data_IF_166088511189
#
_entry.id   IF_166088511189
#
_cell.length_a   1.000
_cell.length_b   1.000
_cell.length_c   1.000
_cell.angle_alpha   90.00
_cell.angle_beta   90.00
_cell.angle_gamma   90.00
#
_symmetry.space_group_name_H-M   'P 1'
#
loop_
_entity.id
_entity.type
_entity.pdbx_description
1 polymer ?
#
# COMPACT_ATOMS: atom_id res chain seq x y z
N UNK A 1 0.80 -18.27 -15.55
CA UNK A 1 0.41 -16.65 -15.11
C UNK A 1 -1.02 -16.63 -14.04
N UNK A 2 -0.24 -16.08 -12.79
CA UNK A 2 -1.89 -15.73 -12.28
C UNK A 2 -2.88 -15.04 -13.13
N UNK A 3 -4.49 -15.55 -12.95
CA UNK A 3 -5.52 -14.59 -13.39
C UNK A 3 -4.86 -13.13 -13.42
N UNK A 4 -4.89 -12.08 -14.71
CA UNK A 4 -5.14 -10.35 -13.86
C UNK A 4 -6.35 -10.13 -13.07
N UNK A 5 -6.55 -10.31 -11.69
CA UNK A 5 -7.17 -10.02 -11.22
C UNK A 5 -7.37 -8.41 -11.70
N UNK A 6 -8.63 -7.70 -11.58
CA UNK A 6 -8.75 -6.08 -11.55
C UNK A 6 -8.14 -5.79 -10.58
N UNK A 7 -7.12 -4.86 -10.28
CA UNK A 7 -6.69 -4.13 -9.11
C UNK A 7 -7.08 -2.71 -9.14
N UNK A 8 -7.60 -2.15 -7.82
CA UNK A 8 -7.62 -0.72 -8.08
C UNK A 8 -5.98 0.08 -7.59
N UNK A 9 -5.89 0.91 -8.53
CA UNK A 9 -4.37 1.63 -8.10
C UNK A 9 -4.66 2.89 -7.40
N UNK A 10 -3.74 3.30 -6.61
CA UNK A 10 -4.05 4.47 -5.71
C UNK A 10 -4.35 5.56 -6.49
N UNK A 11 -5.10 6.48 -6.40
CA UNK A 11 -5.72 7.66 -6.68
C UNK A 11 -5.96 8.36 -5.62
N UNK A 12 -5.53 9.61 -5.05
CA UNK A 12 -5.97 10.86 -4.40
C UNK A 12 -7.67 11.34 -4.67
N UNK A 13 -8.18 11.14 -5.58
CA UNK A 13 -9.49 11.71 -6.45
C UNK A 13 -10.57 10.04 -5.92
N UNK A 14 -10.03 9.19 -5.96
CA UNK A 14 -10.44 7.98 -5.72
C UNK A 14 -10.72 6.95 -4.58
N UNK A 15 -11.35 7.15 -3.33
CA UNK A 15 -11.40 6.90 -1.96
C UNK A 15 -11.98 5.61 -2.29
N UNK A 16 -11.87 4.51 -2.04
CA UNK A 16 -12.83 3.64 -1.49
C UNK A 16 -14.34 3.32 -0.92
N UNK A 17 -15.05 2.59 -1.58
CA UNK A 17 -16.32 2.85 -0.74
C UNK A 17 -16.40 0.89 -0.82
N UNK A 18 -17.15 0.45 -0.05
CA UNK A 18 -18.11 -0.92 0.25
C UNK A 18 -18.19 -1.88 -1.12
N UNK A 19 -18.72 -1.15 -1.98
CA UNK A 19 -18.79 -2.15 -3.39
C UNK A 19 -17.53 -1.97 -4.17
N UNK A 20 -16.22 -1.84 -3.28
CA UNK A 20 -15.05 -2.15 -3.55
C UNK A 20 -14.67 -3.63 -2.91
N UNK A 21 -15.00 -3.58 -1.68
CA UNK A 21 -14.80 -4.81 -1.28
C UNK A 21 -15.82 -5.84 -1.74
N UNK A 22 -14.72 -6.83 -2.77
CA UNK A 22 -15.62 -7.80 -3.23
C UNK A 22 -15.73 -9.43 -2.85
N UNK A 23 -14.41 -9.67 -2.07
CA UNK A 23 -14.14 -10.72 -1.08
C UNK A 23 -15.09 -11.63 -1.09
N UNK A 24 -14.95 -12.47 0.02
CA UNK A 24 -15.74 -13.58 0.69
C UNK A 24 -15.49 -13.05 2.03
N UNK A 25 -16.55 -12.67 3.12
CA UNK A 25 -15.78 -12.70 4.91
C UNK A 25 -15.32 -13.67 5.21
N UNK A 26 -14.32 -14.08 5.78
CA UNK A 26 -14.34 -14.99 6.66
C UNK A 26 -15.55 -15.48 7.50
N UNK A 27 -15.82 -17.06 8.04
CA UNK A 27 -17.19 -17.10 8.55
C UNK A 27 -16.42 -17.59 10.34
N UNK A 28 -16.93 -16.87 10.94
CA UNK A 28 -16.97 -16.87 12.61
C UNK A 28 -15.75 -16.39 12.86
N UNK A 29 -15.00 -15.21 12.07
CA UNK A 29 -14.58 -14.27 12.83
C UNK A 29 -14.31 -13.23 13.19
N UNK A 30 -13.82 -12.24 14.55
CA UNK A 30 -14.14 -11.18 15.25
C UNK A 30 -13.78 -9.98 14.34
N UNK A 31 -12.65 -10.08 12.97
CA UNK A 31 -12.38 -9.11 12.38
C UNK A 31 -13.84 -8.52 11.19
N UNK A 32 -13.89 -7.29 11.62
CA UNK A 32 -15.14 -6.58 10.80
C UNK A 32 -15.16 -6.69 9.19
N UNK A 33 -13.76 -6.13 8.76
CA UNK A 33 -13.63 -6.03 7.76
C UNK A 33 -11.83 -6.17 6.96
N UNK A 34 -11.42 -6.26 6.37
CA UNK A 34 -10.33 -6.42 6.10
C UNK A 34 -9.81 -5.60 4.34
N UNK A 35 -8.64 -4.92 4.60
CA UNK A 35 -8.14 -4.25 3.46
C UNK A 35 -6.90 -5.57 2.68
N UNK A 36 -6.99 -5.62 1.64
CA UNK A 36 -5.92 -6.09 0.63
C UNK A 36 -5.09 -5.63 -0.46
N UNK A 37 -4.16 -4.91 0.03
CA UNK A 37 -3.42 -3.76 -0.31
C UNK A 37 -1.93 -4.26 -0.71
N UNK A 38 -1.33 -3.57 -1.91
CA UNK A 38 0.47 -4.15 -1.70
C UNK A 38 0.67 -3.04 -3.32
N UNK A 39 2.34 -3.27 -2.64
CA UNK A 39 3.10 -2.46 -3.86
C UNK A 39 2.99 -3.35 -4.49
N UNK A 40 3.51 -2.99 -6.37
CA UNK A 40 3.82 -3.49 -7.50
C UNK A 40 5.27 -2.92 -7.72
N UNK A 41 6.12 -3.15 -8.38
CA UNK A 41 7.23 -2.19 -9.05
C UNK A 41 7.51 -3.19 -10.23
N UNK A 42 7.79 -2.44 -11.30
CA UNK A 42 8.50 -3.51 -12.70
C UNK A 42 9.63 -2.69 -13.05
N UNK A 43 10.43 -3.19 -13.48
CA UNK A 43 12.02 -2.90 -13.86
C UNK A 43 12.47 -3.12 -15.27
N UNK A 44 12.80 -1.98 -15.70
CA UNK A 44 13.86 -2.31 -17.48
C UNK A 44 15.28 -1.51 -16.93
N UNK A 45 15.91 -2.21 -17.40
CA UNK A 45 17.50 -1.83 -17.74
C UNK A 45 17.71 -1.97 -19.14
N UNK A 46 19.17 -0.84 -19.24
CA UNK A 46 19.71 -1.54 -20.17
C UNK A 46 21.43 -0.81 -20.33
N UNK A 47 21.84 -1.40 -20.94
CA UNK A 47 23.62 -0.82 -21.13
C UNK A 47 24.12 -0.27 -22.03
N UNK A 48 24.64 1.33 -22.12
CA UNK A 48 24.88 1.83 -22.75
C UNK A 48 26.64 2.05 -22.48
N UNK A 49 27.40 1.36 -22.95
CA UNK A 49 28.95 1.06 -22.62
C UNK A 49 29.07 1.10 -21.14
N UNK A 50 29.42 1.40 -20.04
CA UNK A 50 29.97 1.38 -18.92
C UNK A 50 28.75 1.89 -18.26
N UNK A 51 27.73 2.71 -18.65
CA UNK A 51 26.54 2.96 -18.04
C UNK A 51 25.36 2.40 -18.02
N UNK A 52 25.03 1.76 -16.70
CA UNK A 52 23.98 0.96 -16.10
C UNK A 52 22.65 2.01 -16.57
N UNK A 53 21.30 1.91 -17.25
CA UNK A 53 20.16 3.05 -17.35
C UNK A 53 19.31 2.14 -17.25
N UNK A 54 18.12 2.43 -15.81
CA UNK A 54 17.84 0.97 -15.00
C UNK A 54 16.49 2.44 -14.72
N UNK A 55 15.10 1.72 -14.90
CA UNK A 55 13.52 2.94 -15.28
C UNK A 55 13.19 1.70 -14.36
N UNK A 56 12.54 2.31 -13.05
CA UNK A 56 11.55 1.44 -12.43
C UNK A 56 10.52 2.60 -12.61
N UNK A 57 9.17 1.33 -12.50
CA UNK A 57 7.89 1.83 -12.29
C UNK A 57 7.13 1.41 -10.78
N UNK A 58 6.63 2.22 -9.74
CA UNK A 58 6.07 1.36 -8.68
C UNK A 58 5.00 2.16 -8.44
N UNK A 59 4.12 1.53 -8.22
CA UNK A 59 2.38 2.01 -7.78
C UNK A 59 2.28 0.83 -6.39
N UNK A 60 0.95 1.63 -5.46
CA UNK A 60 0.04 1.22 -5.17
C UNK A 60 -0.95 0.44 -5.06
N UNK A 61 -1.51 -0.80 -4.96
CA UNK A 61 -2.66 -0.89 -5.57
C UNK A 61 -3.79 -1.86 -4.26
N UNK A 62 -4.49 -2.06 -4.56
CA UNK A 62 -5.62 -2.39 -3.54
C UNK A 62 -6.68 -3.56 -4.43
N UNK A 63 -6.80 -4.49 -3.87
CA UNK A 63 -7.20 -6.28 -4.36
C UNK A 63 -9.08 -6.22 -3.81
N UNK A 64 -9.65 -5.95 -4.70
CA UNK A 64 -11.34 -5.70 -4.54
C UNK A 64 -11.93 -7.53 -4.21
N UNK A 65 -11.52 -8.46 -5.23
CA UNK A 65 -11.21 -10.01 -4.76
C UNK A 65 -10.83 -10.20 -3.03
N UNK A 66 -9.89 -9.96 -2.70
CA UNK A 66 -9.30 -10.17 -1.18
C UNK A 66 -9.55 -9.41 -0.41
N UNK A 67 -10.23 -8.45 -0.95
CA UNK A 67 -11.24 -7.72 0.58
C UNK A 67 -12.06 -7.17 1.21
N UNK A 68 -12.71 -7.27 2.23
CA UNK A 68 -13.58 -8.10 2.42
C UNK A 68 -14.27 -7.76 3.34
N UNK A 69 -15.34 -7.21 3.89
CA UNK A 69 -16.26 -7.21 5.10
C UNK A 69 -17.57 -7.89 5.54
N UNK A 70 -18.01 -7.79 6.99
CA UNK A 70 -19.57 -8.06 7.64
C UNK A 70 -20.06 -6.68 7.39
N UNK A 71 -21.03 -7.30 6.63
CA UNK A 71 -22.45 -5.98 6.22
C UNK A 71 -23.07 -5.38 7.66
N UNK A 72 -23.14 -6.49 8.41
CA UNK A 72 -23.84 -5.83 9.83
C UNK A 72 -22.75 -4.91 10.67
N UNK A 73 -21.26 -5.17 10.29
CA UNK A 73 -20.72 -3.98 11.06
C UNK A 73 -20.05 -2.81 9.93
N UNK A 74 -20.81 -2.55 8.82
CA UNK A 74 -20.18 -1.73 7.96
C UNK A 74 -20.73 -0.26 8.14
N UNK A 75 -19.39 0.82 8.50
CA UNK A 75 -20.06 1.84 8.42
C UNK A 75 -18.89 2.79 7.73
N UNK A 76 -19.05 4.33 7.79
CA UNK A 76 -17.85 5.01 7.46
C UNK A 76 -16.77 5.38 8.30
N UNK A 77 -16.43 5.12 9.42
CA UNK A 77 -15.45 5.13 10.61
C UNK A 77 -15.04 4.12 10.05
N UNK A 78 -15.12 2.82 10.14
CA UNK A 78 -14.33 1.48 9.74
C UNK A 78 -14.17 1.96 8.19
N UNK A 79 -15.51 2.10 7.56
CA UNK A 79 -14.89 2.10 6.07
C UNK A 79 -13.23 3.69 5.77
N UNK A 80 -13.07 4.14 6.25
CA UNK A 80 -11.86 5.38 6.97
C UNK A 80 -10.72 4.43 7.55
N UNK A 81 -11.11 3.74 7.80
CA UNK A 81 -10.03 2.65 8.88
C UNK A 81 -8.93 2.08 7.52
N UNK A 82 -10.48 1.33 6.84
CA UNK A 82 -9.48 0.07 5.47
C UNK A 82 -8.97 1.34 4.45
N UNK A 83 -9.65 2.16 4.39
CA UNK A 83 -9.51 3.61 3.28
C UNK A 83 -7.38 4.08 3.69
N UNK A 84 -7.23 3.76 5.04
CA UNK A 84 -6.25 4.59 5.80
C UNK A 84 -4.92 3.27 5.56
N UNK A 85 -5.42 2.13 5.51
CA UNK A 85 -3.89 1.09 5.24
C UNK A 85 -3.88 1.12 4.00
N UNK A 86 -4.84 1.47 2.59
CA UNK A 86 -4.47 1.75 1.54
C UNK A 86 -3.26 2.84 1.49
N UNK A 87 -4.02 4.29 2.05
CA UNK A 87 -2.99 4.59 1.87
C UNK A 87 -1.58 5.08 3.02
N UNK A 88 -1.27 4.23 3.80
CA UNK A 88 -0.15 3.77 4.27
C UNK A 88 0.50 2.76 3.10
N UNK A 89 0.21 1.89 2.36
CA UNK A 89 0.45 1.18 1.19
C UNK A 89 1.33 2.32 0.21
N UNK A 90 0.44 3.68 -0.25
CA UNK A 90 0.49 4.07 -0.95
C UNK A 90 2.15 5.20 -0.41
N UNK A 91 1.92 5.54 0.36
CA UNK A 91 3.09 6.44 1.40
C UNK A 91 4.67 5.97 1.11
N UNK A 92 4.44 4.27 1.29
CA UNK A 92 5.32 3.00 1.15
C UNK A 92 5.73 3.02 -0.16
N UNK A 93 4.78 2.72 -1.13
CA UNK A 93 5.44 3.00 -2.34
C UNK A 93 5.77 4.52 -3.05
N UNK A 94 5.99 5.75 -2.65
CA UNK A 94 6.27 7.19 -2.49
C UNK A 94 7.61 6.90 -1.75
N UNK A 95 7.58 6.15 -0.54
CA UNK A 95 9.28 6.43 0.00
C UNK A 95 10.14 5.30 -1.10
N UNK A 96 9.57 4.04 -2.01
CA UNK A 96 10.47 3.12 -2.82
C UNK A 96 10.90 4.08 -3.87
N UNK A 97 9.80 4.85 -4.53
CA UNK A 97 10.40 5.34 -5.01
C UNK A 97 11.36 6.54 -5.13
N UNK A 98 11.13 7.61 -4.07
CA UNK A 98 12.12 8.34 -3.27
C UNK A 98 13.79 7.35 -3.77
N UNK A 99 13.57 6.35 -2.61
CA UNK A 99 14.78 5.79 -2.12
C UNK A 99 15.39 5.30 -4.16
N UNK A 100 14.47 5.18 -4.79
CA UNK A 100 15.08 4.38 -6.46
C UNK A 100 15.81 5.72 -6.96
N UNK A 101 14.81 6.65 -6.64
CA UNK A 101 15.32 7.83 -8.01
C UNK A 101 16.57 8.78 -7.33
N UNK A 102 17.30 8.02 -5.94
CA UNK A 102 18.77 8.41 -5.38
C UNK A 102 19.72 7.59 -5.66
N UNK A 103 19.29 6.07 -5.83
CA UNK A 103 20.18 4.71 -6.08
C UNK A 103 20.58 4.94 -6.94
N UNK A 104 22.20 4.52 -7.29
CA UNK A 104 22.75 4.36 -8.12
C UNK A 104 22.97 2.22 -8.22
N UNK A 105 22.39 1.82 -9.88
CA UNK A 105 22.39 0.44 -9.46
C UNK A 105 23.46 0.36 -10.03
N UNK A 106 24.00 -1.11 -9.89
CA UNK A 106 24.84 -1.80 -10.70
C UNK A 106 24.62 -2.88 -12.08
N UNK A 107 25.23 -3.37 -12.45
CA UNK A 107 24.92 -4.30 -13.35
C UNK A 107 23.86 -5.60 -12.95
N UNK A 108 24.34 -5.53 -11.57
CA UNK A 108 22.31 -6.58 -10.69
C UNK A 108 21.50 -5.79 -10.06
N UNK A 109 21.21 -5.19 -11.27
CA UNK A 109 19.88 -3.93 -10.73
C UNK A 109 18.67 -5.06 -10.17
N UNK A 110 18.31 -5.81 -11.16
CA UNK A 110 17.13 -6.83 -10.65
C UNK A 110 17.52 -7.54 -9.01
N UNK A 111 18.58 -7.57 -8.53
CA UNK A 111 18.80 -8.20 -7.10
C UNK A 111 18.85 -6.33 -6.15
N UNK A 112 19.55 -5.84 -6.46
CA UNK A 112 19.28 -4.59 -5.81
C UNK A 112 17.89 -4.08 -5.46
N UNK A 113 16.92 -3.66 -6.62
CA UNK A 113 16.00 -3.66 -6.42
C UNK A 113 15.12 -4.86 -5.40
N UNK A 114 15.25 -5.72 -5.62
CA UNK A 114 14.48 -6.90 -4.72
C UNK A 114 14.92 -6.70 -3.62
N UNK A 115 15.76 -6.02 -3.26
CA UNK A 115 16.81 -5.71 -1.45
C UNK A 115 16.26 -4.63 -1.52
N UNK A 116 16.07 -3.43 -2.26
CA UNK A 116 15.36 -2.19 -1.96
C UNK A 116 13.44 -2.48 -1.82
N UNK A 117 13.11 -2.98 -2.55
CA UNK A 117 11.62 -3.87 -2.43
C UNK A 117 11.33 -4.35 -1.08
N UNK A 118 11.90 -5.43 -0.99
CA UNK A 118 11.36 -6.51 0.30
C UNK A 118 11.87 -5.26 1.72
N UNK A 119 12.75 -4.44 1.76
CA UNK A 119 12.77 -4.21 2.95
C UNK A 119 11.42 -2.75 3.02
N UNK A 120 11.15 -2.28 1.98
CA UNK A 120 10.15 -1.17 1.95
C UNK A 120 9.30 -2.27 1.87
N UNK A 121 8.69 -3.42 1.56
CA UNK A 121 7.62 -4.31 2.30
C UNK A 121 7.39 -4.94 3.50
N UNK A 122 8.55 -5.21 4.01
CA UNK A 122 8.66 -5.12 5.58
C UNK A 122 8.51 -4.27 6.83
N UNK A 123 8.95 -2.99 6.32
CA UNK A 123 8.44 -1.52 6.76
C UNK A 123 7.35 -1.17 6.41
N UNK A 124 6.47 -1.60 5.50
CA UNK A 124 4.92 -1.59 5.24
C UNK A 124 3.98 -2.67 6.64
N UNK A 125 4.55 -3.68 6.31
CA UNK A 125 3.92 -4.44 6.84
C UNK A 125 3.64 -4.01 8.53
N UNK A 126 4.64 -4.07 9.11
CA UNK A 126 5.36 -3.32 10.60
C UNK A 126 4.53 -2.17 10.52
N UNK A 127 4.26 -0.81 9.83
CA UNK A 127 3.53 -0.10 10.40
C UNK A 127 1.64 -0.42 9.92
N UNK A 128 1.60 -1.39 9.24
CA UNK A 128 0.30 -1.60 9.22
C UNK A 128 -0.31 -2.41 10.24
N UNK A 129 0.58 -3.41 11.16
CA UNK A 129 0.26 -4.08 12.18
C UNK A 129 0.36 -2.81 13.38
N UNK A 130 1.17 -1.87 13.75
CA UNK A 130 1.37 -0.97 14.62
C UNK A 130 0.17 0.03 14.52
N UNK A 131 -0.72 0.71 12.92
CA UNK A 131 -1.47 1.58 12.82
C UNK A 131 -2.79 0.46 13.40
N UNK A 132 -3.21 -0.79 13.20
CA UNK A 132 -3.86 -1.77 13.66
C UNK A 132 -4.31 -1.69 15.21
N UNK A 133 -3.08 -2.04 15.46
CA UNK A 133 -3.02 -2.22 17.18
C UNK A 133 -3.24 -1.00 18.21
N UNK A 134 -2.54 -0.09 17.46
CA UNK A 134 -2.29 1.18 17.99
C UNK A 134 -4.44 2.20 18.14
N UNK A 135 -4.96 1.67 16.79
CA UNK A 135 -6.23 2.45 16.80
C UNK A 135 -6.99 1.25 17.17
N UNK A 136 -6.59 0.25 18.18
CA UNK A 136 -7.47 -0.71 18.52
C UNK A 136 -8.60 -1.72 17.81
N UNK A 137 -7.90 -1.90 16.23
CA UNK A 137 -8.69 -2.38 15.02
C UNK A 137 -9.63 -1.56 14.74
N UNK A 138 -9.72 -0.02 14.74
CA UNK A 138 -10.20 0.87 14.51
C UNK A 138 -11.44 1.22 15.38
N UNK A 139 -10.92 1.27 16.50
CA UNK A 139 -12.16 0.98 18.35
C UNK A 139 -11.54 2.69 18.52
N UNK A 140 -10.36 2.98 18.67
CA UNK A 140 -10.05 4.31 18.97
C UNK A 140 -9.78 5.39 17.98
N UNK A 141 -11.19 6.15 18.16
CA UNK A 141 -11.32 6.92 16.86
C UNK A 141 -10.17 7.91 16.76
N UNK A 142 -9.94 8.38 18.16
CA UNK A 142 -8.65 9.63 18.40
C UNK A 142 -6.79 9.56 17.78
N UNK A 143 -6.88 7.95 18.28
CA UNK A 143 -5.53 7.77 17.25
C UNK A 143 -6.01 7.22 15.83
N UNK A 144 -7.06 6.68 15.80
CA UNK A 144 -7.48 6.70 14.14
C UNK A 144 -7.13 8.01 13.19
N UNK A 145 -7.33 8.87 14.04
CA UNK A 145 -7.58 10.79 13.71
C UNK A 145 -6.40 11.41 13.25
N UNK A 146 -5.53 10.62 14.35
CA UNK A 146 -3.99 10.81 14.50
C UNK A 146 -3.02 10.25 12.93
N UNK A 147 -3.45 9.36 13.05
CA UNK A 147 -2.69 8.73 12.04
C UNK A 147 -3.13 8.72 10.83
N UNK A 148 -4.55 9.12 10.31
CA UNK A 148 -5.04 9.55 9.25
C UNK A 148 -3.74 10.91 8.53
N UNK A 149 -3.96 12.37 10.16
CA UNK A 149 -3.48 13.86 9.94
C UNK A 149 -2.09 13.48 9.32
N UNK A 150 -1.57 12.53 10.36
CA UNK A 150 -0.11 12.39 10.13
C UNK A 150 0.19 11.31 8.63
N UNK A 151 -0.39 10.40 8.39
CA UNK A 151 -0.34 9.79 6.78
C UNK A 151 -0.62 10.71 5.62
N UNK A 152 -1.59 12.03 5.17
CA UNK A 152 -1.98 12.84 5.17
C UNK A 152 -0.70 14.02 4.40
N UNK A 153 -0.14 14.06 5.90
CA UNK A 153 1.35 15.27 5.79
C UNK A 153 2.37 14.17 5.07
N UNK A 154 2.45 13.42 5.42
CA UNK A 154 3.72 12.32 4.90
C UNK A 154 3.00 12.14 3.63
N UNK A 155 2.05 12.02 2.85
CA UNK A 155 1.53 11.76 1.42
C UNK A 155 2.12 12.98 0.78
N UNK A 156 1.50 14.00 1.10
CA UNK A 156 2.09 15.14 0.71
C UNK A 156 3.60 15.68 0.95
N UNK A 157 4.28 15.33 2.09
CA UNK A 157 5.91 15.62 1.89
C UNK A 157 6.35 15.11 0.97
N UNK A 158 5.78 13.71 0.34
CA UNK A 158 6.47 12.63 -0.95
C UNK A 158 5.81 13.09 -1.87
N UNK A 159 5.38 13.97 -2.07
CA UNK A 159 4.11 13.97 -3.38
C UNK A 159 4.74 13.97 -4.80
N UNK A 160 6.06 14.36 -4.53
CA UNK A 160 6.96 14.67 -5.53
C UNK A 160 7.50 13.35 -6.44
N UNK A 161 7.08 12.24 -5.74
CA UNK A 161 7.57 10.45 -6.10
C UNK A 161 5.93 10.17 -5.84
#
# INVERSE_FOLDING_TARGET
MPQQHEVIKWDRNRLLTWKDFQGKPQKDSDVAATTASGVFYSIKYGTKGSEVRVVVDVYAYFSPRQSWYHKDMADDHLLSHEQLHFDITELYARKLRKKIATYSFTQDADKEMKVLFNRAMKSLDSVQDIYDVQTDYSRNDTLQYQWKSNIEAQLSLYSSY
#
